data_IF_442375145778
#
_entry.id   IF_442375145778
#
_cell.length_a   1.000
_cell.length_b   1.000
_cell.length_c   1.000
_cell.angle_alpha   90.00
_cell.angle_beta   90.00
_cell.angle_gamma   90.00
#
_symmetry.space_group_name_H-M   'P 1'
#
loop_
_entity.id
_entity.type
_entity.pdbx_description
1 polymer ?
#
# COMPACT_ATOMS: atom_id res chain seq x y z
N UNK A 1 0.81 -0.34 8.78
CA UNK A 1 1.81 -0.93 9.19
C UNK A 1 0.73 -2.38 10.01
N UNK A 2 1.17 -3.52 9.56
CA UNK A 2 0.58 -4.32 9.37
C UNK A 2 -0.30 -4.72 11.29
N UNK A 3 -1.43 -4.81 11.21
CA UNK A 3 -2.36 -5.66 12.38
C UNK A 3 -0.85 -6.76 13.28
N UNK A 4 -0.43 -6.86 13.59
CA UNK A 4 0.57 -8.01 14.44
C UNK A 4 -0.27 -9.34 14.15
N UNK A 5 0.76 -10.35 13.43
CA UNK A 5 -0.16 -11.05 12.90
C UNK A 5 -0.64 -11.55 12.01
N UNK A 6 -0.83 -10.23 11.46
CA UNK A 6 -1.85 -10.08 10.00
C UNK A 6 -0.71 -10.25 8.56
N UNK A 7 -1.73 -10.93 7.88
CA UNK A 7 -1.09 -10.95 6.54
C UNK A 7 -1.74 -9.67 4.92
N UNK A 8 -1.31 -9.17 4.98
CA UNK A 8 -1.87 -8.12 3.19
C UNK A 8 -1.75 -8.87 2.40
N UNK A 9 -2.61 -8.68 1.54
CA UNK A 9 -2.42 -9.49 0.05
C UNK A 9 -2.18 -8.36 -1.38
N UNK A 10 -1.55 -7.72 -1.93
CA UNK A 10 -1.66 -6.48 -2.63
C UNK A 10 -1.70 -7.20 -4.46
N UNK A 11 -2.34 -7.15 -5.06
CA UNK A 11 -2.77 -7.18 -6.34
C UNK A 11 -2.57 -6.13 -7.13
N UNK A 12 -2.09 -6.18 -8.45
CA UNK A 12 -1.70 -5.56 -9.60
C UNK A 12 -3.15 -5.45 -10.84
N UNK A 13 -3.72 -4.77 -10.51
CA UNK A 13 -4.73 -4.93 -11.96
C UNK A 13 -4.01 -4.25 -13.19
N UNK A 14 -4.21 -4.98 -14.13
CA UNK A 14 -3.66 -4.32 -15.43
C UNK A 14 -4.74 -3.71 -16.16
N UNK A 15 -6.08 -4.24 -16.08
CA UNK A 15 -7.13 -3.49 -16.73
C UNK A 15 -8.09 -2.88 -15.39
N UNK A 16 -8.53 -1.68 -15.22
CA UNK A 16 -9.61 -1.43 -13.94
C UNK A 16 -10.26 -0.04 -15.18
N UNK A 17 -11.81 -0.31 -14.49
CA UNK A 17 -12.98 0.49 -14.81
C UNK A 17 -13.87 0.81 -14.07
N UNK A 18 -14.04 2.47 -13.90
CA UNK A 18 -14.78 3.00 -13.11
C UNK A 18 -14.59 4.27 -12.10
N UNK A 19 -15.21 4.91 -11.51
CA UNK A 19 -14.25 6.06 -10.54
C UNK A 19 -13.87 5.07 -9.23
N UNK A 20 -12.38 5.90 -8.61
CA UNK A 20 -11.99 5.55 -7.24
C UNK A 20 -12.91 6.11 -5.92
N UNK A 21 -13.66 5.02 -5.21
CA UNK A 21 -14.13 5.76 -4.13
C UNK A 21 -13.59 5.30 -2.61
N UNK A 22 -13.84 6.29 -1.56
CA UNK A 22 -13.12 5.69 -0.36
C UNK A 22 -14.46 5.04 0.21
N UNK A 23 -14.01 3.84 0.29
CA UNK A 23 -14.80 3.03 1.57
C UNK A 23 -14.52 2.27 2.54
N UNK A 24 -13.52 3.25 3.25
CA UNK A 24 -13.50 3.68 4.50
C UNK A 24 -13.19 5.13 5.06
N UNK A 25 -14.46 6.22 4.98
CA UNK A 25 -14.14 7.48 5.49
C UNK A 25 -13.59 7.82 6.86
N UNK A 26 -13.79 6.96 7.54
CA UNK A 26 -12.82 7.06 9.08
C UNK A 26 -11.40 7.11 9.08
N UNK A 27 -11.26 6.27 8.13
CA UNK A 27 -9.66 5.74 8.56
C UNK A 27 -9.16 6.58 6.89
N UNK A 28 -9.57 7.20 5.69
CA UNK A 28 -8.64 7.77 4.27
C UNK A 28 -9.64 9.34 4.20
N UNK A 29 -8.71 10.05 4.23
CA UNK A 29 -9.38 11.55 3.76
C UNK A 29 -9.48 11.98 2.66
N UNK A 30 -8.86 11.09 1.53
CA UNK A 30 -8.73 10.93 0.37
C UNK A 30 -8.46 10.07 -1.12
N UNK A 31 -9.12 9.83 -1.55
CA UNK A 31 -8.74 8.90 -2.73
C UNK A 31 -8.08 9.59 -4.31
N UNK A 32 -7.52 8.97 -5.11
CA UNK A 32 -7.04 9.31 -6.35
C UNK A 32 -6.42 8.54 -7.33
N UNK A 33 -6.10 9.14 -8.35
CA UNK A 33 -4.93 8.39 -9.56
C UNK A 33 -3.95 9.97 -9.18
N UNK A 34 -2.26 8.69 -9.18
CA UNK A 34 -1.40 9.45 -8.94
C UNK A 34 -0.62 8.78 -9.78
N UNK A 35 0.92 9.55 -9.99
CA UNK A 35 2.10 8.88 -10.64
C UNK A 35 2.78 8.16 -9.40
N UNK A 36 3.22 7.14 -9.26
CA UNK A 36 3.82 5.90 -8.61
C UNK A 36 5.26 6.73 -7.93
N UNK A 37 6.06 7.94 -8.83
CA UNK A 37 7.34 8.12 -9.17
C UNK A 37 7.13 9.50 -8.20
N UNK A 38 5.83 10.05 -8.26
CA UNK A 38 5.32 11.38 -7.84
C UNK A 38 4.58 11.37 -6.67
N UNK A 39 3.88 10.44 -6.02
CA UNK A 39 3.23 10.19 -4.55
C UNK A 39 3.09 11.68 -3.43
N UNK A 40 1.91 11.67 -2.88
CA UNK A 40 1.70 12.86 -2.05
C UNK A 40 2.95 12.04 -0.72
N UNK A 41 2.99 13.18 0.28
CA UNK A 41 3.52 12.67 1.09
C UNK A 41 2.92 11.96 2.28
N UNK A 42 1.24 11.80 2.50
CA UNK A 42 0.05 11.34 3.29
C UNK A 42 -0.27 10.13 2.35
N UNK A 43 0.53 9.19 2.23
CA UNK A 43 -0.34 7.88 1.75
C UNK A 43 -0.43 7.43 2.82
N UNK A 44 -0.97 6.07 2.60
CA UNK A 44 -1.21 4.90 3.48
C UNK A 44 -0.14 4.15 3.66
N UNK A 45 0.70 3.65 4.69
CA UNK A 45 1.76 3.25 4.90
C UNK A 45 2.71 2.61 4.05
N UNK A 46 1.56 1.06 3.55
CA UNK A 46 2.46 0.26 3.06
C UNK A 46 2.38 0.37 1.41
N UNK A 47 2.10 1.74 1.13
CA UNK A 47 2.08 2.21 -0.49
C UNK A 47 3.72 2.16 -1.00
N UNK A 48 4.53 2.85 -0.15
CA UNK A 48 5.53 3.11 -0.95
C UNK A 48 7.00 1.53 -1.10
N UNK A 49 6.46 0.43 -0.02
CA UNK A 49 6.96 -0.36 0.18
C UNK A 49 6.52 -1.49 -0.81
N UNK A 50 4.99 -1.00 -0.86
CA UNK A 50 4.35 -2.03 -2.06
C UNK A 50 5.05 -2.00 -3.43
N UNK A 51 5.55 -0.72 -3.48
CA UNK A 51 5.18 -0.09 -5.15
C UNK A 51 6.94 -0.22 -5.38
N UNK A 52 7.96 -0.15 -4.37
CA UNK A 52 9.19 -1.37 -4.37
C UNK A 52 9.53 -2.22 -4.57
N UNK A 53 8.54 -3.36 -3.85
CA UNK A 53 8.46 -4.74 -4.79
C UNK A 53 7.44 -5.01 -5.36
N UNK A 54 7.03 -4.54 -5.88
CA UNK A 54 6.84 -4.43 -7.81
C UNK A 54 7.62 -3.91 -8.57
N UNK A 55 8.64 -3.14 -7.96
CA UNK A 55 9.89 -2.38 -9.06
C UNK A 55 10.90 -3.15 -9.12
N UNK A 56 11.11 -4.34 -7.54
CA UNK A 56 11.68 -5.33 -8.05
C UNK A 56 11.50 -6.63 -8.26
N UNK A 57 10.54 -6.52 -8.60
CA UNK A 57 9.98 -8.58 -8.99
C UNK A 57 9.62 -9.32 -7.44
N UNK A 58 9.63 -8.62 -6.41
CA UNK A 58 9.66 -9.25 -5.43
C UNK A 58 8.43 -9.45 -4.88
N UNK A 59 7.76 -11.07 -5.13
CA UNK A 59 6.49 -10.96 -4.21
C UNK A 59 6.18 -11.40 -2.91
N UNK A 60 6.88 -11.13 -2.43
CA UNK A 60 7.05 -11.93 -0.86
C UNK A 60 7.79 -10.74 0.45
N UNK A 61 7.28 -10.38 1.03
CA UNK A 61 8.08 -9.26 2.14
C UNK A 61 7.48 -9.99 3.38
N UNK A 62 8.60 -10.02 4.73
CA UNK A 62 7.91 -10.52 6.17
C UNK A 62 8.25 -8.70 6.71
N UNK A 63 7.26 -8.30 7.47
CA UNK A 63 7.62 -6.97 8.85
C UNK A 63 8.05 -8.28 10.01
N UNK A 64 9.19 -8.02 10.50
CA UNK A 64 9.34 -8.54 11.95
C UNK A 64 9.64 -7.34 12.77
N UNK A 65 9.13 -7.30 14.30
CA UNK A 65 9.09 -6.46 14.69
C UNK A 65 10.81 -6.45 15.17
N UNK A 66 11.04 -4.95 15.59
CA UNK A 66 12.60 -5.09 16.12
C UNK A 66 12.43 -5.20 17.12
N UNK A 67 13.48 -6.12 17.76
CA UNK A 67 13.46 -6.34 18.93
C UNK A 67 14.28 -5.18 19.56
N UNK A 68 13.41 -4.95 20.66
CA UNK A 68 14.18 -3.65 21.45
C UNK A 68 15.32 -4.51 22.29
N UNK A 69 16.40 -4.11 22.12
CA UNK A 69 17.57 -4.61 22.74
C UNK A 69 17.88 -3.95 24.29
#
# INVERSE_FOLDING_TARGET
>A
MPFEGGVDFIFESRDWEGTPAIGEPSKFSSIGWFDPLSLPDNVAPFVSKALELVDSGTWYHEYRAESED
#
